data_IF_816228232780
#
_entry.id   IF_816228232780
#
_cell.length_a   1.000
_cell.length_b   1.000
_cell.length_c   1.000
_cell.angle_alpha   90.00
_cell.angle_beta   90.00
_cell.angle_gamma   90.00
#
_symmetry.space_group_name_H-M   'P 1'
#
loop_
_entity.id
_entity.type
_entity.pdbx_description
1 polymer ?
#
# COMPACT_ATOMS: atom_id res chain seq x y z
N UNK A 1 27.43 -0.89 -4.59
CA UNK A 1 26.10 -1.32 -5.12
C UNK A 1 25.79 -0.81 -3.37
N UNK A 2 24.78 -0.18 -3.14
CA UNK A 2 24.32 0.51 -2.19
C UNK A 2 23.12 -0.29 -2.08
N UNK A 3 23.21 -1.17 -0.62
CA UNK A 3 21.67 -1.85 -0.01
C UNK A 3 21.16 -0.49 -0.09
N UNK A 4 19.75 -0.38 -0.36
CA UNK A 4 18.57 -0.27 -0.48
C UNK A 4 17.82 -0.28 1.42
N UNK A 5 18.18 0.20 2.15
CA UNK A 5 17.83 0.00 3.44
C UNK A 5 16.27 0.18 3.57
N UNK A 6 15.70 -1.26 3.37
CA UNK A 6 14.38 -1.66 3.58
C UNK A 6 13.78 -1.99 5.08
N UNK A 7 13.48 -0.38 5.49
CA UNK A 7 12.39 -0.42 6.50
C UNK A 7 13.02 -0.84 7.93
N UNK A 8 11.81 -1.02 9.09
CA UNK A 8 12.23 -0.96 10.57
C UNK A 8 12.40 -2.31 10.38
N UNK A 9 12.91 -3.33 9.99
CA UNK A 9 13.33 -4.65 10.34
C UNK A 9 14.25 -5.09 9.82
N UNK A 10 15.05 -6.02 10.80
CA UNK A 10 16.53 -6.50 11.06
C UNK A 10 16.22 -7.34 9.21
N UNK A 11 17.33 -6.39 8.68
CA UNK A 11 18.05 -6.69 7.16
C UNK A 11 17.64 -8.09 7.26
N UNK A 12 18.68 -9.19 8.07
CA UNK A 12 18.21 -10.51 7.64
C UNK A 12 17.51 -11.44 7.71
N UNK A 13 16.18 -10.60 8.02
CA UNK A 13 15.16 -11.25 7.92
C UNK A 13 14.22 -10.92 6.41
N UNK A 14 14.68 -10.08 5.93
CA UNK A 14 14.10 -9.81 4.45
C UNK A 14 12.49 -9.03 4.91
N UNK A 15 11.96 -8.14 3.81
CA UNK A 15 10.86 -7.40 3.67
C UNK A 15 9.72 -8.50 4.01
N UNK A 16 8.88 -8.16 4.95
CA UNK A 16 7.84 -8.77 5.28
C UNK A 16 6.59 -8.98 4.08
N UNK A 17 5.85 -9.78 3.53
CA UNK A 17 4.93 -9.84 2.47
C UNK A 17 3.80 -11.21 3.14
N UNK A 18 2.62 -10.63 2.79
CA UNK A 18 1.39 -12.05 2.99
C UNK A 18 1.69 -12.97 1.74
N UNK A 19 1.36 -13.99 2.31
CA UNK A 19 1.41 -15.14 0.97
C UNK A 19 0.19 -14.91 0.02
N UNK A 20 -0.94 -14.93 0.59
CA UNK A 20 -2.24 -14.52 -0.59
C UNK A 20 -1.79 -13.19 -1.24
N UNK A 21 -1.13 -11.93 -0.75
CA UNK A 21 -1.29 -11.07 -1.46
C UNK A 21 0.03 -11.22 -2.76
N UNK A 22 0.58 -11.83 -2.28
CA UNK A 22 1.83 -12.36 -3.83
C UNK A 22 1.30 -13.05 -4.39
N UNK A 23 0.21 -14.10 -4.01
CA UNK A 23 -0.67 -14.94 -4.93
C UNK A 23 -1.03 -14.23 -5.58
N UNK A 24 -1.57 -13.34 -5.46
CA UNK A 24 -2.60 -12.30 -6.19
C UNK A 24 -1.67 -11.64 -7.72
N UNK A 25 -0.75 -11.19 -6.90
CA UNK A 25 0.02 -10.32 -7.49
C UNK A 25 0.25 -11.26 -8.85
N UNK A 26 1.20 -12.29 -8.72
CA UNK A 26 1.48 -13.08 -9.49
C UNK A 26 0.59 -13.52 -10.81
N UNK A 27 -0.85 -13.74 -10.11
CA UNK A 27 -1.66 -13.90 -11.04
C UNK A 27 -2.41 -13.03 -11.87
N UNK A 28 -1.84 -11.56 -11.20
CA UNK A 28 -2.05 -10.48 -12.32
C UNK A 28 -1.11 -10.12 -13.08
N UNK A 29 -0.14 -10.30 -12.50
CA UNK A 29 1.27 -10.47 -13.72
C UNK A 29 1.29 -11.54 -14.57
N UNK A 30 0.85 -12.72 -14.31
CA UNK A 30 0.85 -14.04 -15.49
C UNK A 30 -0.41 -13.28 -16.53
N UNK A 31 -1.36 -12.97 -15.98
CA UNK A 31 -2.66 -12.16 -16.84
C UNK A 31 -2.02 -11.41 -17.63
N UNK A 32 -1.27 -10.13 -17.62
CA UNK A 32 -0.95 -9.14 -18.22
C UNK A 32 -1.97 -8.52 -18.42
N UNK A 33 -3.11 -8.21 -17.61
CA UNK A 33 -4.15 -7.30 -17.10
C UNK A 33 -3.63 -6.23 -16.00
N UNK A 34 -4.16 -4.79 -15.83
CA UNK A 34 -3.97 -4.50 -15.01
C UNK A 34 -5.11 -3.97 -13.93
N UNK A 35 -5.20 -5.38 -13.43
CA UNK A 35 -6.39 -5.06 -12.22
C UNK A 35 -6.36 -5.13 -11.28
N UNK A 36 -6.97 -4.01 -10.62
CA UNK A 36 -6.82 -3.46 -9.46
C UNK A 36 -7.05 -4.69 -7.91
N UNK A 37 -5.63 -4.57 -7.46
CA UNK A 37 -5.53 -5.68 -6.26
C UNK A 37 -6.15 -5.39 -5.21
N UNK A 38 -7.26 -6.23 -4.75
CA UNK A 38 -8.14 -5.91 -3.35
C UNK A 38 -7.14 -6.54 -2.19
N UNK A 39 -7.11 -5.51 -1.35
CA UNK A 39 -5.73 -5.51 -0.01
C UNK A 39 -6.23 -5.30 0.85
N UNK A 40 -6.45 -6.16 2.24
CA UNK A 40 -6.27 -6.24 3.93
C UNK A 40 -4.85 -5.92 4.50
N UNK A 41 -3.88 -6.32 3.87
CA UNK A 41 -2.24 -6.35 4.11
C UNK A 41 -2.44 -5.09 4.15
N UNK A 42 -2.31 -4.28 5.14
CA UNK A 42 -1.55 -2.75 5.61
C UNK A 42 0.14 -2.87 5.64
N UNK A 43 0.35 -4.24 6.65
CA UNK A 43 1.63 -4.59 6.73
C UNK A 43 2.80 -4.95 5.73
N UNK A 44 2.63 -4.89 4.66
CA UNK A 44 2.87 -5.81 3.24
C UNK A 44 3.93 -4.70 3.12
N UNK A 45 5.27 -4.81 2.56
CA UNK A 45 6.33 -4.23 1.95
C UNK A 45 5.89 -4.12 0.64
N UNK A 46 5.65 -2.97 0.39
CA UNK A 46 6.29 -2.50 -1.37
C UNK A 46 7.46 -3.03 -1.99
N UNK A 47 7.22 -4.12 -2.70
CA UNK A 47 8.33 -4.78 -3.48
C UNK A 47 8.48 -4.07 -4.87
N UNK A 48 10.33 -4.16 -5.70
CA UNK A 48 9.85 -3.46 -6.24
C UNK A 48 9.45 -4.35 -7.93
N UNK A 49 8.85 -5.76 -7.50
CA UNK A 49 7.85 -6.19 -8.84
C UNK A 49 6.83 -5.65 -8.41
N UNK A 50 6.23 -4.83 -7.86
CA UNK A 50 4.68 -4.12 -7.76
C UNK A 50 4.84 -2.57 -8.80
N UNK A 51 5.94 -2.33 -9.16
CA UNK A 51 5.87 -1.20 -9.51
C UNK A 51 4.67 -1.24 -11.11
N UNK A 52 3.83 0.04 -11.27
CA UNK A 52 2.88 -0.37 -12.35
C UNK A 52 1.71 -0.96 -11.56
N UNK A 53 1.57 -1.60 -10.78
CA UNK A 53 0.63 -2.33 -10.05
C UNK A 53 -0.61 -1.30 -9.63
N UNK A 54 -1.73 -1.45 -9.52
CA UNK A 54 -2.83 -0.65 -8.60
C UNK A 54 -3.29 -1.46 -7.34
N UNK A 55 -3.20 -1.39 -5.87
CA UNK A 55 -3.36 -1.77 -4.95
C UNK A 55 -4.84 -1.23 -4.53
N UNK A 56 -5.67 -1.41 -4.26
CA UNK A 56 -6.90 -1.15 -3.49
C UNK A 56 -6.65 -1.58 -1.59
N UNK A 57 -6.01 -0.47 -1.10
CA UNK A 57 -5.75 -0.95 0.17
C UNK A 57 -6.71 -0.58 0.80
N UNK A 58 -7.25 -1.17 2.12
CA UNK A 58 -8.22 -0.91 3.08
C UNK A 58 -7.56 -0.22 4.12
N UNK A 59 -8.65 0.74 4.30
CA UNK A 59 -8.47 1.48 5.15
C UNK A 59 -9.42 1.53 6.66
N UNK A 60 -10.19 0.72 7.11
CA UNK A 60 -11.00 0.56 7.97
C UNK A 60 -12.57 0.75 7.76
N UNK A 61 -12.68 1.51 6.55
CA UNK A 61 -13.81 1.58 5.79
C UNK A 61 -14.07 1.51 4.47
N UNK A 62 -13.13 1.95 3.57
CA UNK A 62 -13.16 1.74 2.22
C UNK A 62 -11.97 1.33 1.56
N UNK A 63 -11.64 0.87 0.47
CA UNK A 63 -10.58 0.60 -0.07
C UNK A 63 -10.20 1.63 -0.80
N UNK A 64 -8.78 2.45 -0.54
CA UNK A 64 -7.82 3.39 -1.12
C UNK A 64 -7.20 2.89 -2.66
N UNK A 65 -7.46 3.54 -4.04
CA UNK A 65 -6.63 2.86 -4.72
C UNK A 65 -5.25 3.46 -4.57
N UNK A 66 -4.54 2.89 -4.72
CA UNK A 66 -2.84 2.92 -4.41
C UNK A 66 -2.13 2.89 -6.19
N UNK A 67 -1.60 3.28 -6.50
CA UNK A 67 -1.03 3.44 -7.89
C UNK A 67 0.57 3.34 -7.01
N UNK A 68 1.09 1.83 -7.33
CA UNK A 68 2.64 1.97 -6.89
C UNK A 68 3.88 2.52 -8.12
N UNK A 69 4.48 3.90 -7.37
CA UNK A 69 5.58 4.01 -8.63
C UNK A 69 6.69 3.48 -7.37
N UNK A 70 7.88 3.70 -8.54
CA UNK A 70 9.53 3.38 -7.82
C UNK A 70 9.52 4.33 -6.39
N UNK A 71 9.32 5.24 -6.18
CA UNK A 71 9.46 6.27 -5.19
C UNK A 71 9.27 5.59 -3.84
N UNK A 72 8.18 4.86 -3.75
CA UNK A 72 7.53 3.95 -2.72
C UNK A 72 7.55 3.04 -2.61
N UNK A 73 8.83 2.21 -3.34
CA UNK A 73 9.55 0.61 -3.18
C UNK A 73 10.21 1.12 -1.87
N UNK A 74 9.55 -0.51 -0.91
CA UNK A 74 9.84 -0.35 0.24
C UNK A 74 9.50 0.05 1.66
N UNK A 75 8.75 0.94 1.62
CA UNK A 75 7.41 1.45 2.26
C UNK A 75 6.15 0.32 2.49
N UNK A 76 5.41 0.37 3.32
CA UNK A 76 4.49 -0.39 3.68
C UNK A 76 3.03 -0.09 2.75
N UNK A 77 2.25 -0.97 2.31
CA UNK A 77 0.94 -0.67 1.93
C UNK A 77 0.56 0.34 2.66
N UNK A 78 0.47 0.38 4.06
CA UNK A 78 -0.81 1.16 4.87
C UNK A 78 0.04 2.49 4.92
N UNK A 79 0.88 2.91 4.61
CA UNK A 79 1.21 4.12 5.16
C UNK A 79 0.77 4.89 3.61
N UNK A 80 -0.11 4.42 2.24
CA UNK A 80 -0.42 5.06 1.88
C UNK A 80 -1.96 5.33 1.94
N UNK A 81 -2.70 4.53 2.68
CA UNK A 81 -3.89 4.51 3.50
C UNK A 81 -4.48 4.82 4.73
N UNK A 82 -4.49 5.87 4.60
CA UNK A 82 -4.94 6.93 6.19
C UNK A 82 -6.19 6.30 6.93
N UNK A 83 -6.22 6.10 7.87
CA UNK A 83 -7.64 5.18 8.51
C UNK A 83 -8.04 6.10 9.26
N UNK A 84 -7.40 7.42 10.10
CA UNK A 84 -8.24 8.32 10.60
C UNK A 84 -8.14 9.85 9.95
N UNK A 85 -9.11 10.45 9.90
CA UNK A 85 -9.57 11.41 9.68
C UNK A 85 -9.08 12.67 10.39
N UNK A 86 -8.18 13.61 10.28
CA UNK A 86 -7.80 14.27 11.34
C UNK A 86 -8.38 15.80 11.42
N UNK A 87 -9.55 15.67 11.72
CA UNK A 87 -10.70 17.84 11.67
C UNK A 87 -9.85 19.10 11.98
N UNK A 88 -8.66 18.82 12.56
CA UNK A 88 -8.13 19.50 13.57
C UNK A 88 -8.71 19.98 14.85
N UNK A 89 -8.50 20.70 16.05
CA UNK A 89 -8.04 21.18 17.14
C UNK A 89 -8.91 22.66 16.65
N UNK A 90 -10.47 23.11 17.08
CA UNK A 90 -10.63 23.87 16.73
C UNK A 90 -11.76 24.45 15.94
N UNK A 91 -12.72 25.43 15.96
CA UNK A 91 -13.92 25.98 15.89
C UNK A 91 -14.04 25.99 14.21
N UNK A 92 -15.12 25.66 13.53
CA UNK A 92 -15.98 26.22 12.66
C UNK A 92 -15.61 25.92 11.02
N UNK A 93 -15.82 24.61 11.04
CA UNK A 93 -15.80 24.20 9.63
C UNK A 93 -17.27 23.78 9.16
N UNK A 94 -17.85 25.05 8.66
CA UNK A 94 -19.25 25.14 7.80
C UNK A 94 -19.64 23.38 6.50
N UNK A 95 -19.63 22.74 7.42
CA UNK A 95 -19.91 21.53 6.63
C UNK A 95 -21.01 22.04 5.57
N UNK A 96 -19.91 21.99 4.19
CA UNK A 96 -20.41 21.88 2.88
C UNK A 96 -20.36 20.42 2.34
N UNK A 97 -21.90 19.87 2.80
CA UNK A 97 -22.43 18.50 2.10
C UNK A 97 -23.30 18.30 0.88
N UNK A 98 -22.03 18.22 -0.24
CA UNK A 98 -22.82 18.09 -1.89
C UNK A 98 -22.65 16.69 -1.81
#
# INVERSE_FOLDING_TARGET
MKGTNMGRRSVWKGPFIDSHLLKAVEKVVASGKNNVIKTWSRRSTILPNFVGLTFAVYNGKKFIPVLVTEQIVGKKLGEFAPTRTFMGHGANRKANRA
#
